data_IF_268920165519
#
_entry.id   IF_268920165519
#
_cell.length_a   1.000
_cell.length_b   1.000
_cell.length_c   1.000
_cell.angle_alpha   90.00
_cell.angle_beta   90.00
_cell.angle_gamma   90.00
#
_symmetry.space_group_name_H-M   'P 1'
#
loop_
_entity.id
_entity.type
_entity.pdbx_description
1 polymer ?
#
# COMPACT_ATOMS: atom_id res chain seq x y z
N UNK A 1 8.75 10.47 -12.81
CA UNK A 1 9.16 11.52 -11.74
C UNK A 1 8.36 11.12 -10.10
N UNK A 2 9.26 11.02 -9.55
CA UNK A 2 8.56 10.33 -8.23
C UNK A 2 8.03 11.46 -7.07
N UNK A 3 6.88 11.28 -6.24
CA UNK A 3 6.32 11.69 -5.33
C UNK A 3 6.38 11.21 -4.56
N UNK A 4 5.70 11.64 -2.88
CA UNK A 4 5.47 11.36 -1.84
C UNK A 4 3.57 10.97 -1.50
N UNK A 5 3.23 10.28 -1.09
CA UNK A 5 1.88 10.60 -0.69
C UNK A 5 1.44 9.49 -0.09
N UNK A 6 0.42 9.32 0.52
CA UNK A 6 -0.70 9.08 1.83
C UNK A 6 -1.56 7.75 1.19
N UNK A 7 -1.68 6.63 1.20
CA UNK A 7 -2.82 5.94 1.49
C UNK A 7 -3.96 5.85 1.63
N UNK A 8 -4.73 6.48 0.89
CA UNK A 8 -6.02 6.74 1.64
C UNK A 8 -7.34 5.79 1.33
N UNK A 9 -7.38 4.16 0.37
CA UNK A 9 -7.71 3.13 0.14
C UNK A 9 -6.81 2.11 -0.58
N UNK A 10 -7.34 0.87 -0.49
CA UNK A 10 -6.29 -0.23 -0.62
C UNK A 10 -8.05 -1.38 -1.09
N UNK A 11 -7.95 -1.62 -2.46
CA UNK A 11 -8.23 -2.61 -2.91
C UNK A 11 -7.93 -3.78 -3.42
N UNK A 12 -8.16 -5.20 -3.51
CA UNK A 12 -7.44 -6.78 -4.03
C UNK A 12 -5.89 -6.30 -4.25
N UNK A 13 -6.34 -5.46 -5.36
CA UNK A 13 -5.43 -5.49 -6.48
C UNK A 13 -4.26 -3.69 -6.49
N UNK A 14 -5.13 -2.72 -5.74
CA UNK A 14 -4.27 -1.72 -6.40
C UNK A 14 -4.40 -0.43 -5.22
N UNK A 15 -4.22 0.63 -4.93
CA UNK A 15 -3.70 1.30 -4.01
C UNK A 15 -4.46 2.97 -4.56
N UNK A 16 -5.28 3.85 -3.76
CA UNK A 16 -5.27 5.25 -3.61
C UNK A 16 -4.31 5.60 -3.10
N UNK A 17 -3.52 6.84 -3.59
CA UNK A 17 -2.76 7.50 -2.97
C UNK A 17 -2.94 8.87 -2.96
N UNK A 18 -3.48 9.62 -2.15
CA UNK A 18 -2.88 10.85 -2.61
C UNK A 18 -1.71 11.48 -1.98
N UNK A 19 -1.99 12.67 -3.33
CA UNK A 19 -0.58 13.45 -3.39
C UNK A 19 -0.76 14.49 -3.75
N UNK A 20 -1.72 14.96 -2.93
CA UNK A 20 -1.95 16.38 -2.84
C UNK A 20 -3.03 16.61 -4.51
N UNK A 21 -3.29 16.11 -4.83
CA UNK A 21 -4.35 16.23 -6.45
C UNK A 21 -5.71 16.11 -5.15
N UNK A 22 -6.83 16.54 -6.43
CA UNK A 22 -7.72 16.48 -6.33
C UNK A 22 -8.11 15.64 -6.14
N UNK A 23 -7.85 14.31 -6.90
CA UNK A 23 -8.53 13.07 -6.63
C UNK A 23 -7.56 12.33 -6.21
N UNK A 24 -7.74 10.71 -5.48
CA UNK A 24 -6.38 10.13 -5.59
C UNK A 24 -6.10 9.23 -6.87
N UNK A 25 -4.79 9.49 -6.70
CA UNK A 25 -4.17 8.15 -7.67
C UNK A 25 -4.18 7.28 -7.51
N UNK A 26 -4.67 5.90 -8.77
CA UNK A 26 -4.65 4.88 -9.08
C UNK A 26 -3.19 4.23 -8.82
N UNK A 27 -2.37 3.16 -7.91
CA UNK A 27 -1.42 2.90 -8.29
C UNK A 27 -1.32 1.12 -7.48
N UNK A 28 0.08 0.59 -8.56
CA UNK A 28 0.25 -0.83 -7.98
C UNK A 28 1.34 -1.03 -7.55
N UNK A 29 1.39 -2.07 -6.57
CA UNK A 29 2.97 -2.24 -6.41
C UNK A 29 3.81 -2.96 -7.20
N UNK A 30 4.81 -2.46 -7.40
CA UNK A 30 6.07 -3.05 -8.07
C UNK A 30 6.06 -4.37 -7.39
N UNK A 31 6.37 -5.87 -8.06
CA UNK A 31 6.06 -6.92 -7.57
C UNK A 31 7.44 -7.24 -6.92
N UNK A 32 8.23 -6.54 -6.75
CA UNK A 32 10.10 -6.56 -5.61
C UNK A 32 9.70 -6.16 -4.32
N UNK A 33 8.77 -5.15 -4.29
CA UNK A 33 8.68 -4.40 -2.90
C UNK A 33 9.00 -5.41 -2.04
N UNK A 34 8.10 -6.72 -1.50
CA UNK A 34 7.87 -7.83 -0.56
C UNK A 34 9.16 -8.85 -0.58
N UNK A 35 9.87 -9.21 -1.82
CA UNK A 35 10.79 -9.97 -2.25
C UNK A 35 11.19 -10.77 -0.64
N UNK A 36 11.59 -9.93 -0.10
CA UNK A 36 11.76 -10.33 1.41
C UNK A 36 11.30 -10.76 2.65
N UNK A 37 10.01 -10.43 2.37
CA UNK A 37 9.06 -10.62 3.46
C UNK A 37 7.67 -10.21 2.82
N UNK A 38 7.00 -11.56 2.72
CA UNK A 38 5.53 -11.70 2.02
C UNK A 38 4.51 -11.65 3.47
N UNK A 39 4.94 -11.97 4.35
CA UNK A 39 4.25 -11.84 6.05
C UNK A 39 4.03 -9.88 6.52
N UNK A 40 5.23 -9.65 6.37
CA UNK A 40 5.41 -8.62 7.27
C UNK A 40 5.16 -6.88 6.64
N UNK A 41 4.94 -6.71 5.34
CA UNK A 41 4.76 -5.67 4.73
C UNK A 41 3.37 -5.66 4.14
N UNK A 42 2.13 -5.94 4.07
CA UNK A 42 1.06 -5.74 3.73
C UNK A 42 1.06 -4.06 3.98
N UNK A 43 0.77 -3.16 2.75
CA UNK A 43 0.54 -2.05 2.69
C UNK A 43 -0.32 -1.67 3.51
N UNK A 44 -0.42 -0.53 3.93
CA UNK A 44 -2.31 -0.52 4.97
C UNK A 44 -2.64 1.54 4.10
N UNK A 45 -3.99 1.64 4.69
CA UNK A 45 -4.37 2.95 4.54
C UNK A 45 -3.66 3.84 5.64
N UNK A 46 -3.11 4.88 5.31
CA UNK A 46 -2.16 5.80 6.61
C UNK A 46 -0.83 5.25 6.10
N UNK A 47 -0.39 4.33 5.09
CA UNK A 47 1.32 4.15 5.04
C UNK A 47 1.40 5.39 3.90
N UNK A 48 2.90 6.22 4.01
CA UNK A 48 2.96 7.37 3.54
C UNK A 48 3.81 6.50 2.51
N UNK A 49 4.05 6.36 1.21
CA UNK A 49 4.97 6.01 0.20
C UNK A 49 5.54 6.73 -1.02
N UNK A 50 6.38 6.42 -1.85
CA UNK A 50 6.75 6.74 -2.70
C UNK A 50 6.29 6.11 -3.81
N UNK A 51 5.89 7.40 -5.20
CA UNK A 51 4.83 6.65 -6.37
C UNK A 51 5.93 7.01 -7.31
N UNK A 52 6.12 6.57 -8.36
CA UNK A 52 6.21 7.13 -9.79
C UNK A 52 5.18 6.91 -10.72
N UNK A 53 4.82 7.78 -10.40
CA UNK A 53 3.76 8.47 -11.26
C UNK A 53 3.56 8.32 -12.97
N UNK A 54 4.47 8.05 -13.75
CA UNK A 54 5.03 8.51 -14.93
C UNK A 54 5.28 7.03 -15.83
N UNK A 55 5.47 5.84 -14.73
CA UNK A 55 5.90 4.64 -15.26
C UNK A 55 4.93 3.91 -15.69
N UNK A 56 3.37 4.30 -15.50
CA UNK A 56 2.34 3.62 -16.29
C UNK A 56 1.38 4.97 -16.78
N UNK A 57 0.52 4.13 -17.86
CA UNK A 57 -0.42 4.83 -18.13
C UNK A 57 -1.34 4.97 -17.70
N UNK A 58 -2.05 3.90 -17.14
CA UNK A 58 -3.29 4.03 -15.98
C UNK A 58 -3.04 4.42 -14.70
N UNK A 59 -1.65 4.08 -14.38
CA UNK A 59 -1.94 3.59 -13.15
C UNK A 59 -0.07 4.16 -12.56
N UNK A 60 -0.34 4.90 -11.20
CA UNK A 60 1.41 4.70 -10.79
C UNK A 60 2.19 3.70 -9.92
N UNK A 61 3.27 3.30 -9.62
CA UNK A 61 3.92 2.04 -9.16
C UNK A 61 4.27 2.70 -7.58
N UNK A 62 3.89 1.95 -6.77
CA UNK A 62 4.58 2.64 -5.26
C UNK A 62 6.13 1.52 -5.41
N UNK A 63 7.16 3.04 -5.09
CA UNK A 63 8.51 2.17 -5.00
C UNK A 63 8.82 1.93 -3.81
N UNK A 64 8.23 2.63 -2.37
CA UNK A 64 8.65 1.60 -1.43
C UNK A 64 7.66 2.69 0.03
N UNK A 65 7.39 2.01 0.89
CA UNK A 65 6.79 2.80 1.89
C UNK A 65 7.80 3.16 3.13
N UNK A 66 7.41 4.56 3.31
CA UNK A 66 8.12 5.54 4.76
C UNK A 66 8.32 4.68 6.12
N UNK A 67 9.09 4.32 6.90
CA UNK A 67 8.73 3.94 8.14
C UNK A 67 7.73 4.35 9.31
N UNK A 68 6.95 3.14 9.48
CA UNK A 68 5.22 3.37 10.06
C UNK A 68 5.86 3.82 11.83
N UNK A 69 5.70 5.19 11.99
CA UNK A 69 5.39 5.98 13.30
C UNK A 69 4.49 5.13 14.54
N UNK A 70 3.75 4.08 13.93
CA UNK A 70 2.17 3.69 14.91
C UNK A 70 2.01 2.57 13.99
N UNK A 71 2.05 1.37 14.50
CA UNK A 71 0.96 0.23 13.77
C UNK A 71 -0.23 -0.06 14.70
N UNK A 72 -1.89 0.04 14.09
CA UNK A 72 -2.87 -0.07 14.44
C UNK A 72 -3.10 -1.95 14.24
N UNK A 73 -3.46 -2.57 15.21
CA UNK A 73 -3.46 -4.27 15.09
C UNK A 73 -4.66 -4.36 14.96
N UNK A 74 -4.76 -4.36 13.86
CA UNK A 74 -6.14 -5.54 13.38
C UNK A 74 -6.08 -6.98 14.00
N UNK A 75 -6.76 -7.54 14.87
CA UNK A 75 -6.78 -9.02 15.00
C UNK A 75 -7.45 -9.73 13.69
N UNK A 76 -6.16 -10.39 13.14
CA UNK A 76 -6.53 -10.99 12.08
C UNK A 76 -7.91 -11.80 12.05
N UNK A 77 -8.83 -11.92 11.09
CA UNK A 77 -9.89 -12.60 11.46
C UNK A 77 -9.46 -14.17 11.03
N UNK A 78 -8.59 -14.41 11.99
CA UNK A 78 -8.07 -16.31 12.50
C UNK A 78 -10.01 -16.71 13.26
N UNK A 79 -10.96 -16.77 12.65
CA UNK A 79 -11.52 -17.79 13.23
C UNK A 79 -10.71 -19.11 13.40
N UNK A 80 -10.17 -18.95 14.64
CA UNK A 80 -10.35 -20.49 15.35
C UNK A 80 -11.21 -21.46 14.60
N UNK A 81 -10.87 -22.54 14.01
CA UNK A 81 -11.16 -23.67 13.52
C UNK A 81 -11.68 -24.30 14.61
N UNK A 82 -13.18 -24.80 14.73
CA UNK A 82 -13.96 -25.41 15.70
C UNK A 82 -13.41 -26.16 16.15
N UNK A 83 -12.86 -26.54 16.91
CA UNK A 83 -12.39 -27.95 17.55
C UNK A 83 -13.32 -28.88 17.51
N UNK A 84 -13.16 -29.82 16.54
CA UNK A 84 -14.31 -31.39 16.59
C UNK A 84 -13.52 -32.11 17.93
#
# INVERSE_FOLDING_TARGET
MTQTGTIVRHTKSFYYVDVGEIEPRLCRIRGNLFKESSYINKIAVGDEVEVDLTAAEDAGWILRIFPRRTKLSRRPNVGYPEQV
#
